data_IF_866044560219
#
_entry.id   IF_866044560219
#
_cell.length_a   1.000
_cell.length_b   1.000
_cell.length_c   1.000
_cell.angle_alpha   90.00
_cell.angle_beta   90.00
_cell.angle_gamma   90.00
#
_symmetry.space_group_name_H-M   'P 1'
#
loop_
_entity.id
_entity.type
_entity.pdbx_description
1 polymer ?
#
# COMPACT_ATOMS: atom_id res chain seq x y z
N UNK A 1 39.13 17.80 -4.51
CA UNK A 1 37.44 18.65 -4.36
C UNK A 1 37.56 17.08 -3.90
N UNK A 2 36.65 16.97 -3.24
CA UNK A 2 36.10 16.37 -2.45
C UNK A 2 34.96 15.03 -3.07
N UNK A 3 35.43 13.98 -3.29
CA UNK A 3 34.54 12.72 -4.38
C UNK A 3 33.03 12.96 -3.72
N UNK A 4 32.12 12.81 -3.69
CA UNK A 4 30.80 12.54 -3.15
C UNK A 4 30.20 11.45 -3.95
N UNK A 5 30.26 10.59 -3.94
CA UNK A 5 29.52 9.11 -4.11
C UNK A 5 27.71 9.33 -3.89
N UNK A 6 27.15 9.25 -4.65
CA UNK A 6 25.90 9.81 -4.20
C UNK A 6 25.45 8.52 -3.32
N UNK A 7 24.64 8.59 -2.18
CA UNK A 7 24.22 7.17 -1.44
C UNK A 7 23.27 6.36 -2.86
N UNK A 8 23.27 4.90 -3.08
CA UNK A 8 22.31 4.44 -3.35
C UNK A 8 21.06 4.37 -3.56
N UNK A 9 20.26 4.55 -4.65
CA UNK A 9 19.10 5.07 -4.02
C UNK A 9 18.19 3.54 -4.08
N UNK A 10 17.27 3.78 -3.09
CA UNK A 10 16.44 2.54 -2.54
C UNK A 10 16.09 1.52 -3.19
N UNK A 11 16.04 0.34 -3.35
CA UNK A 11 16.00 -0.91 -4.57
C UNK A 11 14.36 -0.76 -4.63
N UNK A 12 13.72 -1.50 -5.15
CA UNK A 12 12.03 -1.58 -5.68
C UNK A 12 11.50 -0.59 -6.50
N UNK A 13 10.41 -1.10 -6.71
CA UNK A 13 9.37 -0.85 -7.39
C UNK A 13 7.87 0.15 -6.76
N UNK A 14 7.49 1.05 -7.32
CA UNK A 14 6.20 1.58 -7.02
C UNK A 14 4.95 1.10 -7.27
N UNK A 15 4.18 0.22 -6.61
CA UNK A 15 2.63 0.00 -6.80
C UNK A 15 2.17 0.50 -6.13
N UNK A 16 0.58 -0.02 -6.32
CA UNK A 16 -0.28 0.91 -5.74
C UNK A 16 -0.10 1.52 -4.67
N UNK A 17 -0.05 1.36 -3.54
CA UNK A 17 0.08 1.68 -2.53
C UNK A 17 1.09 3.05 -2.09
N UNK A 18 2.06 2.63 -3.19
CA UNK A 18 3.22 3.57 -2.33
C UNK A 18 3.24 4.97 -3.76
N UNK A 19 2.46 4.50 -5.03
CA UNK A 19 1.80 5.58 -5.87
C UNK A 19 0.43 6.35 -5.06
N UNK A 20 0.06 5.85 -4.28
CA UNK A 20 -1.23 6.34 -3.76
C UNK A 20 -0.71 7.52 -2.72
N UNK A 21 0.08 6.85 -2.09
CA UNK A 21 0.93 7.57 -0.80
C UNK A 21 1.63 9.25 -1.30
N UNK A 22 2.53 9.15 -3.01
CA UNK A 22 2.87 10.06 -3.33
C UNK A 22 2.17 10.95 -4.18
N UNK A 23 0.87 10.04 -4.38
CA UNK A 23 -0.05 11.26 -5.29
C UNK A 23 -1.01 11.89 -4.11
N UNK A 24 -1.41 11.44 -2.79
CA UNK A 24 -2.03 12.12 -1.85
C UNK A 24 -0.58 13.38 -1.21
N UNK A 25 0.47 13.25 -1.35
CA UNK A 25 1.70 13.82 -0.03
C UNK A 25 1.99 15.27 -1.66
N UNK A 26 1.94 14.51 -2.62
CA UNK A 26 2.06 15.94 -3.79
C UNK A 26 0.89 16.72 -3.83
N UNK A 27 -0.34 16.45 -3.74
CA UNK A 27 -1.76 16.61 -3.71
C UNK A 27 -2.01 18.02 -2.31
N UNK A 28 -1.77 17.17 -1.57
CA UNK A 28 -2.65 17.71 -0.26
C UNK A 28 -1.13 17.94 1.21
N UNK A 29 -0.09 18.13 0.83
CA UNK A 29 0.75 17.79 1.60
C UNK A 29 2.21 18.29 1.19
N UNK A 30 1.96 18.90 -0.19
CA UNK A 30 3.23 19.63 -0.90
C UNK A 30 4.41 19.95 -0.16
N UNK A 31 4.80 20.34 0.68
CA UNK A 31 5.64 20.92 1.61
C UNK A 31 6.37 19.76 2.12
N UNK A 32 5.81 18.65 2.80
CA UNK A 32 6.14 17.60 3.23
C UNK A 32 6.99 16.40 1.97
N UNK A 33 6.13 16.63 0.93
CA UNK A 33 6.79 16.42 -0.08
C UNK A 33 8.13 17.00 -0.76
N UNK A 34 7.69 18.49 -1.15
CA UNK A 34 9.45 19.08 -0.99
C UNK A 34 10.33 19.08 -0.32
N UNK A 35 9.65 18.93 0.71
CA UNK A 35 11.01 18.60 1.76
C UNK A 35 11.84 16.90 1.60
N UNK A 36 11.09 15.81 1.57
CA UNK A 36 11.32 14.68 1.54
C UNK A 36 12.05 14.35 -0.15
N UNK A 37 11.80 15.40 -1.50
CA UNK A 37 12.74 15.39 -2.26
C UNK A 37 14.01 15.79 -2.63
N UNK A 38 13.96 16.97 -1.64
CA UNK A 38 15.26 17.97 -1.33
C UNK A 38 15.98 17.10 -0.92
N UNK A 39 15.73 16.24 0.17
CA UNK A 39 16.47 15.35 1.11
C UNK A 39 17.03 14.18 0.53
N UNK A 40 16.10 13.58 -0.96
CA UNK A 40 16.82 12.37 -1.36
C UNK A 40 15.58 11.30 -0.61
N UNK A 41 14.67 11.23 0.30
CA UNK A 41 13.76 10.36 1.66
C UNK A 41 12.80 10.05 0.54
N UNK A 42 12.27 10.54 -0.40
CA UNK A 42 11.20 10.27 -1.03
C UNK A 42 11.20 8.69 -1.44
N UNK A 43 11.73 8.27 -2.05
CA UNK A 43 12.13 7.07 -2.73
C UNK A 43 11.68 6.06 -1.30
N UNK A 44 12.35 6.00 -0.23
CA UNK A 44 12.49 5.51 0.61
C UNK A 44 11.12 5.22 1.78
N UNK A 45 10.80 6.50 1.70
CA UNK A 45 9.44 6.67 2.59
C UNK A 45 7.82 6.20 2.05
N UNK A 46 8.39 6.17 0.60
CA UNK A 46 7.07 5.46 -0.16
C UNK A 46 7.31 4.12 -0.48
N UNK A 47 8.43 3.14 -0.49
CA UNK A 47 8.74 1.92 -0.10
C UNK A 47 8.09 1.47 1.40
N UNK A 48 8.47 2.19 2.00
CA UNK A 48 8.16 2.14 3.64
C UNK A 48 6.90 1.72 4.11
N UNK A 49 5.79 3.14 3.06
CA UNK A 49 4.71 2.80 3.44
C UNK A 49 3.74 2.26 2.36
N UNK A 50 4.19 1.74 1.19
CA UNK A 50 3.63 0.56 0.93
C UNK A 50 4.14 -0.92 1.18
N UNK A 51 5.20 -1.05 1.23
CA UNK A 51 5.28 -2.38 2.22
C UNK A 51 4.26 -2.77 3.71
N UNK A 52 3.97 -1.53 4.04
CA UNK A 52 3.17 -1.98 5.49
C UNK A 52 1.88 -1.86 5.39
N UNK A 53 1.41 -0.99 3.89
CA UNK A 53 0.07 -1.06 3.52
C UNK A 53 -0.04 -2.54 3.10
N UNK A 54 0.52 -2.80 1.82
CA UNK A 54 0.67 -4.37 1.32
C UNK A 54 0.38 -5.27 2.74
N UNK A 55 1.02 -5.23 3.44
CA UNK A 55 1.12 -6.55 4.94
C UNK A 55 -0.41 -5.88 5.90
N UNK A 56 -0.63 -4.79 5.40
CA UNK A 56 -2.14 -4.49 6.66
C UNK A 56 -3.20 -5.30 5.24
N UNK A 57 -3.19 -4.74 4.41
CA UNK A 57 -4.32 -5.69 3.39
C UNK A 57 -4.15 -6.57 3.11
N UNK A 58 -3.08 -7.83 3.20
CA UNK A 58 -2.71 -8.83 3.37
C UNK A 58 -3.88 -9.32 4.58
N UNK A 59 -3.52 -8.90 5.75
CA UNK A 59 -4.33 -9.46 6.92
C UNK A 59 -5.51 -8.91 7.23
N UNK A 60 -5.97 -8.05 6.61
CA UNK A 60 -7.51 -7.56 6.61
C UNK A 60 -7.93 -8.72 5.65
N UNK A 61 -7.56 -9.16 4.48
CA UNK A 61 -8.75 -9.59 3.31
C UNK A 61 -8.57 -11.29 4.04
N UNK A 62 -7.17 -11.77 5.02
CA UNK A 62 -7.67 -13.11 5.81
C UNK A 62 -8.60 -13.16 6.70
N UNK A 63 -8.54 -11.79 7.60
CA UNK A 63 -9.42 -12.04 8.42
C UNK A 63 -11.35 -11.47 8.17
N UNK A 64 -11.08 -11.03 6.98
CA UNK A 64 -12.39 -11.00 6.24
C UNK A 64 -13.05 -12.01 5.79
N UNK A 65 -12.11 -12.74 4.68
CA UNK A 65 -12.31 -14.16 3.98
C UNK A 65 -12.59 -15.01 5.68
N UNK A 66 -11.67 -15.10 6.44
CA UNK A 66 -12.49 -16.01 7.57
C UNK A 66 -13.64 -15.70 8.07
N UNK A 67 -13.97 -14.74 8.46
CA UNK A 67 -15.05 -14.40 8.76
C UNK A 67 -16.98 -14.12 8.42
N UNK A 68 -16.34 -14.16 6.61
CA UNK A 68 -17.43 -14.64 5.35
C UNK A 68 -17.46 -15.76 5.04
N UNK A 69 -16.50 -16.91 6.17
CA UNK A 69 -16.55 -17.92 5.25
C UNK A 69 -15.98 -18.56 3.48
N UNK A 70 -15.28 -17.36 2.74
CA UNK A 70 -14.58 -17.33 1.80
C UNK A 70 -13.21 -18.53 1.80
N UNK A 71 -13.87 -19.28 1.19
CA UNK A 71 -12.79 -20.54 1.87
C UNK A 71 -12.82 -21.10 0.13
N UNK A 72 -11.59 -21.72 0.17
CA UNK A 72 -11.63 -22.83 -1.37
C UNK A 72 -12.79 -23.81 -1.98
N UNK A 73 -13.25 -24.40 -0.15
CA UNK A 73 -14.55 -25.25 -0.45
C UNK A 73 -15.94 -24.61 -1.54
N UNK A 74 -15.79 -23.16 -0.61
CA UNK A 74 -16.80 -22.73 -1.32
C UNK A 74 -16.60 -22.47 -2.74
N UNK A 75 -15.34 -21.63 -3.01
CA UNK A 75 -14.78 -21.86 -4.48
C UNK A 75 -15.04 -23.43 -5.41
N UNK A 76 -14.88 -24.25 -4.79
CA UNK A 76 -14.89 -25.57 -5.61
C UNK A 76 -16.78 -25.81 -5.61
N UNK A 77 -17.64 -25.70 -5.20
CA UNK A 77 -18.56 -25.72 -4.85
C UNK A 77 -19.41 -24.41 -5.20
N UNK A 78 -19.08 -23.24 -5.52
CA UNK A 78 -19.92 -22.04 -6.18
C UNK A 78 -19.15 -20.73 -6.39
N UNK A 79 -17.56 -21.06 -7.27
CA UNK A 79 -16.90 -20.14 -7.44
C UNK A 79 -16.95 -18.84 -8.00
N UNK A 80 -18.67 -18.78 -8.87
CA UNK A 80 -19.02 -17.24 -9.04
C UNK A 80 -19.54 -16.64 -7.88
N UNK A 81 -19.60 -17.26 -6.89
CA UNK A 81 -20.27 -16.76 -5.28
C UNK A 81 -18.83 -16.02 -4.33
N UNK A 82 -17.57 -17.17 -4.73
CA UNK A 82 -16.80 -17.33 -3.80
C UNK A 82 -15.87 -15.33 -5.01
N UNK A 83 -16.17 -15.66 -6.38
CA UNK A 83 -15.04 -14.72 -7.09
C UNK A 83 -15.63 -13.47 -6.50
N UNK A 84 -17.11 -13.21 -6.20
CA UNK A 84 -17.91 -12.24 -5.88
C UNK A 84 -17.69 -11.63 -4.70
N UNK A 85 -17.65 -12.67 -3.17
CA UNK A 85 -17.48 -11.96 -1.91
C UNK A 85 -15.90 -12.11 -2.06
N UNK A 86 -14.55 -12.33 -2.44
CA UNK A 86 -13.22 -12.12 -2.25
C UNK A 86 -13.27 -11.24 -2.83
N UNK A 87 -14.30 -10.21 -4.33
CA UNK A 87 -13.61 -9.00 -4.57
C UNK A 87 -14.08 -7.94 -3.76
N UNK A 88 -15.42 -8.32 -3.18
CA UNK A 88 -16.13 -7.41 -2.54
C UNK A 88 -14.59 -7.26 -1.09
N UNK A 89 -14.58 -8.07 -0.56
CA UNK A 89 -13.91 -7.85 0.89
C UNK A 89 -12.44 -7.40 0.58
N UNK A 90 -11.72 -7.60 -0.98
CA UNK A 90 -10.85 -6.78 -1.50
C UNK A 90 -10.95 -5.38 -1.09
N UNK A 91 -12.09 -4.74 -1.67
CA UNK A 91 -12.65 -3.64 -1.86
C UNK A 91 -12.48 -2.72 -0.54
N UNK A 92 -13.05 -3.43 0.45
CA UNK A 92 -13.46 -3.27 1.97
C UNK A 92 -11.80 -2.86 2.56
N UNK A 93 -11.01 -4.02 2.18
CA UNK A 93 -9.56 -4.11 2.62
C UNK A 93 -8.63 -3.01 2.20
N UNK A 94 -9.18 -2.67 0.85
CA UNK A 94 -8.45 -1.36 -0.06
C UNK A 94 -8.75 -0.14 0.85
N UNK A 95 -10.57 0.36 0.90
CA UNK A 95 -10.83 1.40 1.48
C UNK A 95 -9.93 1.66 3.16
N UNK A 96 -10.45 0.66 3.52
CA UNK A 96 -9.70 0.83 5.05
C UNK A 96 -8.08 1.25 5.20
N UNK A 97 -6.92 0.50 3.98
CA UNK A 97 -5.44 0.92 4.15
C UNK A 97 -5.57 2.66 2.90
N UNK A 98 -6.37 2.82 2.38
CA UNK A 98 -6.26 3.72 1.35
C UNK A 98 -6.47 5.08 2.66
N UNK A 99 -7.43 4.61 3.48
CA UNK A 99 -7.60 5.88 4.40
C UNK A 99 -6.22 6.10 5.43
N UNK A 100 -5.40 5.14 5.81
CA UNK A 100 -4.67 4.62 7.02
C UNK A 100 -3.36 5.43 6.13
N UNK A 101 -3.10 5.45 5.10
CA UNK A 101 -1.73 5.90 3.37
C UNK A 101 -2.16 7.36 3.92
N UNK A 102 -3.06 7.96 4.33
CA UNK A 102 -2.87 9.39 4.26
C UNK A 102 -2.02 9.94 5.88
N UNK A 103 -2.42 9.29 6.90
CA UNK A 103 -1.59 9.41 8.20
C UNK A 103 -0.51 8.84 8.67
N UNK A 104 0.08 8.00 7.21
CA UNK A 104 1.43 7.55 7.58
C UNK A 104 2.60 8.69 8.20
N UNK A 105 3.33 8.81 8.97
CA UNK A 105 4.33 9.36 9.22
C UNK A 105 6.00 9.29 9.57
N UNK A 106 5.84 8.02 9.09
CA UNK A 106 7.52 7.22 9.13
C UNK A 106 8.03 7.94 8.52
#
# INVERSE_FOLDING_TARGET
>A
MPNIIPEPEPEGELRKFGLMRKHYLKEYKSGIYQGMVLSGKLKEHLLMVQEQAESHFDVLVGQMSEREGVTEQLKGENQMLWVQKMNNIRAMAEEIVREEIKYCNG
#
